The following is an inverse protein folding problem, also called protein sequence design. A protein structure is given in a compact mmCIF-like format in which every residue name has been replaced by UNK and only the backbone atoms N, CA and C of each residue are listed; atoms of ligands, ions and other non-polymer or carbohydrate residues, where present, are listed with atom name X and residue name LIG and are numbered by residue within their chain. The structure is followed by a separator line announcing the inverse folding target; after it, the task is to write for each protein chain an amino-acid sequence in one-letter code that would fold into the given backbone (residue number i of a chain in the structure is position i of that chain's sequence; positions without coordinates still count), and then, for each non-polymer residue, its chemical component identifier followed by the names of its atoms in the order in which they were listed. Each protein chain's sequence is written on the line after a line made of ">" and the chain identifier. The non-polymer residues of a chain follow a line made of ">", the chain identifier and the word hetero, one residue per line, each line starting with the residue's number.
data_IF_968592570465
#
_entry.id   IF_968592570465
#
_cell.length_a   1.000
_cell.length_b   1.000
_cell.length_c   1.000
_cell.angle_alpha   90.00
_cell.angle_beta   90.00
_cell.angle_gamma   90.00
#
_symmetry.space_group_name_H-M   'P 1'
#
loop_
_entity.id
_entity.type
_entity.pdbx_description
1 polymer ?
#
# COMPACT_ATOMS: atom_id res chain seq x y z
N UNK A 1 -6.22 -4.86 -17.29
CA UNK A 1 -5.73 -4.40 -15.95
C UNK A 1 -5.84 -3.17 -15.18
N UNK A 2 -6.05 -3.41 -14.24
CA UNK A 2 -6.68 -1.71 -13.26
C UNK A 2 -5.51 -1.23 -13.37
N UNK A 3 -5.47 -0.11 -13.61
CA UNK A 3 -4.20 0.88 -13.36
C UNK A 3 -3.75 1.08 -12.25
N UNK A 4 -2.18 1.63 -12.14
CA UNK A 4 -1.43 1.97 -10.61
C UNK A 4 -2.52 3.09 -9.81
N UNK A 5 -3.27 4.25 -10.30
CA UNK A 5 -4.19 5.15 -9.55
C UNK A 5 -4.91 4.29 -9.27
N UNK A 6 -6.07 3.22 -10.06
CA UNK A 6 -7.03 2.44 -9.76
C UNK A 6 -6.97 1.86 -8.44
N UNK A 7 -5.70 1.19 -8.53
CA UNK A 7 -5.37 0.18 -7.61
C UNK A 7 -4.87 1.19 -5.55
N UNK A 8 -4.40 2.30 -6.03
CA UNK A 8 -4.08 3.01 -5.43
C UNK A 8 -5.97 3.74 -4.14
N UNK A 9 -6.89 3.82 -5.26
CA UNK A 9 -7.83 4.23 -4.78
C UNK A 9 -8.95 3.15 -3.85
N UNK A 10 -8.41 1.91 -4.16
CA UNK A 10 -9.17 0.56 -3.17
C UNK A 10 -8.72 1.05 -1.80
N UNK A 11 -7.52 1.72 -1.24
CA UNK A 11 -7.18 1.99 -0.21
C UNK A 11 -7.93 2.99 0.38
N UNK A 12 -9.00 2.29 1.51
CA UNK A 12 -9.36 3.14 2.17
C UNK A 12 -8.05 4.41 2.84
N UNK A 13 -9.53 5.62 3.16
CA UNK A 13 -8.40 7.24 3.86
C UNK A 13 -7.43 6.55 5.24
N UNK A 14 -8.59 6.14 5.76
CA UNK A 14 -7.83 6.19 7.40
C UNK A 14 -6.92 4.75 7.26
N UNK A 15 -6.42 3.86 6.48
CA UNK A 15 -5.62 3.15 6.02
C UNK A 15 -4.51 4.02 5.96
N UNK A 16 -5.06 4.71 4.61
CA UNK A 16 -3.47 5.23 3.66
C UNK A 16 -3.01 6.56 5.08
N UNK A 17 -3.60 6.90 5.66
CA UNK A 17 -3.29 8.05 6.81
C UNK A 17 -2.65 7.58 8.04
N UNK A 18 -3.15 6.27 8.25
CA UNK A 18 -3.07 5.79 9.35
C UNK A 18 -1.48 4.79 9.23
N UNK A 19 -1.33 4.15 8.07
CA UNK A 19 -0.58 2.91 8.09
C UNK A 19 0.45 3.09 6.55
N UNK A 20 0.61 4.02 5.77
CA UNK A 20 0.85 4.09 4.44
C UNK A 20 1.81 5.19 3.93
N UNK A 21 0.95 6.66 4.49
CA UNK A 21 1.79 7.34 4.52
C UNK A 21 1.96 8.01 5.92
N UNK A 22 2.72 7.60 6.79
CA UNK A 22 3.34 7.43 7.37
C UNK A 22 4.71 8.44 7.96
N UNK A 23 5.57 9.23 9.26
CA UNK A 23 6.45 9.32 8.90
C UNK A 23 7.60 7.94 9.16
N UNK A 24 7.11 6.86 9.18
CA UNK A 24 8.01 5.73 9.34
C UNK A 24 7.87 4.85 8.10
N UNK A 25 7.59 5.51 6.79
CA UNK A 25 7.35 5.24 5.46
C UNK A 25 7.26 3.69 5.20
N UNK A 26 6.67 2.89 5.52
CA UNK A 26 6.62 1.06 4.97
C UNK A 26 6.56 1.02 4.13
N UNK A 27 6.37 1.57 2.70
CA UNK A 27 6.85 1.62 0.98
C UNK A 27 8.11 1.36 1.08
N UNK A 28 8.89 2.93 1.57
CA UNK A 28 10.30 2.65 1.48
C UNK A 28 11.17 1.74 2.07
N UNK A 29 10.50 1.60 3.49
CA UNK A 29 11.08 0.41 4.61
C UNK A 29 11.16 -0.94 4.78
N UNK A 30 10.44 -0.99 3.65
CA UNK A 30 9.86 -3.01 3.22
C UNK A 30 11.07 -3.29 1.93
N UNK A 31 11.33 -4.90 2.52
CA UNK A 31 12.10 -5.50 1.73
C UNK A 31 11.45 -6.76 1.75
N UNK A 32 11.35 -7.37 0.28
CA UNK A 32 10.66 -8.49 -0.11
C UNK A 32 10.67 -9.87 0.86
N UNK A 33 10.09 -9.99 1.91
CA UNK A 33 10.33 -11.02 2.72
C UNK A 33 9.05 -10.88 3.66
N UNK A 34 8.15 -12.08 4.26
CA UNK A 34 7.09 -11.65 5.06
C UNK A 34 7.86 -11.99 6.00
N UNK A 35 8.76 -11.88 6.56
CA UNK A 35 9.46 -11.66 8.11
C UNK A 35 9.75 -10.34 8.56
N UNK A 36 10.12 -9.44 7.48
CA UNK A 36 9.98 -7.79 7.56
C UNK A 36 8.73 -7.31 7.42
N UNK A 37 8.57 -6.90 9.07
CA UNK A 37 7.54 -6.36 9.43
C UNK A 37 6.93 -5.55 8.77
N UNK A 38 7.20 -4.19 7.86
CA UNK A 38 6.52 -3.62 6.90
C UNK A 38 6.08 -4.08 5.24
N UNK A 39 6.72 -5.24 5.11
CA UNK A 39 6.35 -6.03 3.67
C UNK A 39 4.92 -6.69 4.60
N UNK A 40 5.01 -7.58 5.70
CA UNK A 40 3.56 -7.97 5.92
C UNK A 40 2.68 -6.89 5.88
N UNK A 41 3.06 -6.02 6.46
CA UNK A 41 2.14 -4.68 6.76
C UNK A 41 1.22 -4.49 4.90
N UNK A 42 2.39 -4.81 4.29
CA UNK A 42 2.01 -4.33 2.80
C UNK A 42 0.81 -5.22 2.03
N UNK A 43 1.43 -6.60 2.35
CA UNK A 43 0.78 -7.47 1.93
C UNK A 43 -0.69 -7.81 2.65
N UNK A 44 -0.72 -7.56 3.77
CA UNK A 44 -1.90 -7.70 4.49
C UNK A 44 -2.87 -6.54 3.64
N UNK A 45 -2.55 -5.46 3.56
CA UNK A 45 -3.45 -4.02 3.40
C UNK A 45 -3.38 -5.01 2.07
N UNK A 46 -2.49 -4.95 0.50
CA UNK A 46 -2.79 -5.30 -0.69
C UNK A 46 -4.04 -6.53 -0.85
N UNK A 47 -3.67 -7.59 0.38
CA UNK A 47 -4.80 -8.91 0.16
C UNK A 47 -6.31 -8.09 0.62
N UNK A 48 -6.07 -7.63 1.57
CA UNK A 48 -7.59 -7.03 2.14
C UNK A 48 -8.32 -6.28 1.26
N UNK A 49 -7.56 -4.92 0.46
CA UNK A 49 -8.30 -3.46 -0.25
C UNK A 49 -8.24 -4.05 -2.04
N UNK A 50 -6.92 -4.68 -2.74
CA UNK A 50 -6.13 -4.34 -3.95
C UNK A 50 -6.80 -5.99 -4.26
N UNK A 51 -6.83 -6.77 -3.82
CA UNK A 51 -6.82 -8.29 -4.21
C UNK A 51 -7.47 -9.38 -2.84
N UNK A 52 -8.62 -9.42 -2.93
CA UNK A 52 -8.59 -10.35 -1.40
C UNK A 52 -9.17 -11.85 -1.28
N UNK A 53 -8.83 -12.10 -3.15
CA UNK A 53 -9.15 -14.11 -3.26
C UNK A 53 -7.47 -14.16 -3.47
N UNK A 54 -6.21 -13.33 -3.79
CA UNK A 54 -5.16 -13.86 -3.82
C UNK A 54 -4.84 -14.64 -2.52
N UNK A 55 -3.75 -15.65 -2.47
CA UNK A 55 -3.06 -16.17 -1.48
C UNK A 55 -1.79 -15.32 -1.65
N UNK A 56 -1.98 -14.86 -0.20
CA UNK A 56 -0.58 -14.64 0.23
C UNK A 56 0.65 -15.75 0.86
N UNK A 57 1.93 -15.86 0.12
CA UNK A 57 2.85 -16.71 0.12
C UNK A 57 4.15 -16.14 0.05
N UNK A 58 5.12 -16.68 1.03
CA UNK A 58 6.37 -16.28 1.12
C UNK A 58 7.02 -16.48 -0.20
N UNK A 59 6.63 -16.50 -1.47
CA UNK A 59 7.29 -16.49 -2.34
C UNK A 59 8.06 -14.73 -2.84
N UNK A 60 9.29 -14.85 -2.86
CA UNK A 60 10.10 -13.39 -2.39
C UNK A 60 9.84 -12.87 -4.12
N UNK A 61 9.54 -13.46 -5.18
CA UNK A 61 8.81 -12.69 -6.59
C UNK A 61 7.58 -12.18 -6.14
N UNK A 62 6.69 -12.80 -5.82
CA UNK A 62 5.25 -12.32 -5.14
C UNK A 62 5.24 -11.50 -4.15
N UNK A 63 6.25 -11.27 -3.43
CA UNK A 63 6.76 -10.51 -2.50
C UNK A 63 7.25 -8.73 -2.97
N UNK A 64 8.20 -9.00 -3.62
CA UNK A 64 8.48 -8.17 -4.75
C UNK A 64 7.88 -7.23 -5.44
N UNK A 65 6.99 -8.10 -6.12
CA UNK A 65 5.36 -7.56 -7.18
C UNK A 65 4.79 -6.72 -6.33
N UNK A 66 4.43 -6.94 -5.63
CA UNK A 66 3.33 -6.26 -4.11
C UNK A 66 4.17 -4.66 -4.17
N UNK A 67 5.25 -5.11 -3.15
CA UNK A 67 5.90 -3.87 -3.11
C UNK A 67 6.60 -3.12 -4.03
N UNK A 68 6.66 -3.77 -5.29
CA UNK A 68 6.81 -2.73 -6.71
C UNK A 68 5.80 -1.81 -6.99
N UNK A 69 4.30 -3.07 -7.17
CA UNK A 69 3.42 -2.20 -6.69
C UNK A 69 3.29 -0.79 -5.74
N UNK A 70 2.99 -1.44 -4.50
CA UNK A 70 2.76 0.19 -3.22
C UNK A 70 3.88 1.46 -3.74
N UNK A 71 5.54 1.07 -4.30
CA UNK A 71 6.18 2.03 -4.63
C UNK A 71 5.64 2.57 -5.78
N UNK A 72 5.19 2.00 -6.85
CA UNK A 72 4.85 2.74 -8.17
C UNK A 72 3.49 3.43 -8.01
N UNK A 73 2.46 3.07 -6.81
CA UNK A 73 1.46 3.78 -5.87
C UNK A 73 1.41 4.76 -5.00
N UNK A 74 2.74 4.88 -4.62
CA UNK A 74 3.27 6.09 -3.56
C UNK A 74 2.94 6.97 -4.00
N UNK A 75 3.02 8.15 -5.29
CA UNK A 75 2.53 9.34 -5.69
C UNK A 75 1.29 9.91 -5.62
N UNK A 76 0.45 8.54 -6.00
CA UNK A 76 -1.25 8.91 -6.33
C UNK A 76 -1.49 8.54 -4.60
N UNK A 77 -0.88 7.92 -3.99
CA UNK A 77 -1.08 7.65 -2.59
C UNK A 77 -0.83 8.87 -1.72
N UNK A 78 -0.34 9.68 -2.24
CA UNK A 78 0.18 11.16 -1.33
C UNK A 78 -0.86 11.96 -1.62
N UNK A 79 -1.39 11.87 -3.31
CA UNK A 79 -2.09 12.87 -3.68
C UNK A 79 -3.22 12.89 -3.12
N UNK A 80 -3.70 11.53 -3.27
CA UNK A 80 -5.11 11.08 -2.30
C UNK A 80 -5.09 11.85 -1.12
N UNK A 81 -4.13 11.30 -0.41
CA UNK A 81 -4.20 11.96 0.94
C UNK A 81 -4.05 13.28 1.47
N UNK A 82 -2.98 14.00 0.60
CA UNK A 82 -3.39 15.23 0.53
C UNK A 82 -4.78 16.14 0.39
N UNK A 83 -5.81 15.71 -0.41
CA UNK A 83 -7.00 15.93 -1.02
C UNK A 83 -7.94 15.75 0.06
N UNK A 84 -7.75 14.13 0.58
CA UNK A 84 -8.70 13.88 1.69
C UNK A 84 -8.45 15.32 2.98
N UNK A 85 -6.94 16.03 3.26
CA UNK A 85 -6.78 16.07 4.67
C UNK A 85 -7.30 17.50 4.07
N UNK A 86 -7.43 18.28 2.61
CA UNK A 86 -8.10 19.42 2.42
C UNK A 86 -9.45 19.54 2.62
N UNK A 87 -9.89 18.03 2.56
CA UNK A 87 -11.65 18.12 2.52
C UNK A 87 -12.40 18.01 4.29
N UNK A 88 -10.93 17.93 4.90
CA UNK A 88 -11.15 17.62 6.03
C UNK A 88 -10.52 18.68 7.32
N UNK A 89 -10.04 19.71 6.56
CA UNK A 89 -9.04 20.87 7.40
C UNK A 89 -10.56 21.57 7.91
N UNK A 90 -11.42 21.35 8.16
CA UNK A 90 -12.52 22.47 8.64
C UNK A 90 -12.62 22.25 10.22
#
# INVERSE_FOLDING_TARGET
>A
MSSIKELAKKIPDNIRSGYLITEEDPILNASPKLSNPNMKLLAEIWKKFIYPNEEITDCPICMDRILTNFRQMKDDLIELERDYRKLNSF
#
